data_IF_546449514530
#
_entry.id   IF_546449514530
#
_cell.length_a   1.000
_cell.length_b   1.000
_cell.length_c   1.000
_cell.angle_alpha   90.00
_cell.angle_beta   90.00
_cell.angle_gamma   90.00
#
_symmetry.space_group_name_H-M   'P 1'
#
loop_
_entity.id
_entity.type
_entity.pdbx_description
1 polymer ?
#
# COMPACT_ATOMS: atom_id res chain seq x y z
N UNK A 1 -3.78 4.64 5.28
CA UNK A 1 -2.51 3.48 5.02
C UNK A 1 -2.96 2.72 3.91
N UNK A 2 -2.35 2.55 3.02
CA UNK A 2 -2.65 0.95 2.07
C UNK A 2 -2.50 0.15 2.03
N UNK A 3 -3.97 -0.55 1.13
CA UNK A 3 -3.81 -1.95 1.17
C UNK A 3 -3.70 -2.44 -0.34
N UNK A 4 -2.97 -3.57 -0.82
CA UNK A 4 -2.78 -3.97 -2.05
C UNK A 4 -2.92 -5.48 -2.31
N UNK A 5 -3.63 -6.37 -3.60
CA UNK A 5 -3.53 -7.34 -4.01
C UNK A 5 -3.29 -7.45 -5.37
N UNK A 6 -2.60 -8.28 -5.65
CA UNK A 6 -2.21 -8.09 -7.07
C UNK A 6 -1.92 -10.34 -7.92
N UNK A 7 -1.86 -10.16 -8.54
CA UNK A 7 -1.26 -11.81 -9.31
C UNK A 7 -0.47 -11.63 -10.33
N UNK A 8 0.96 -11.97 -10.09
CA UNK A 8 1.81 -11.92 -11.20
C UNK A 8 2.05 -13.20 -11.66
N UNK A 9 2.34 -12.84 -13.04
CA UNK A 9 2.33 -14.06 -13.96
C UNK A 9 3.18 -13.77 -15.50
N UNK A 10 3.23 -14.98 -16.07
CA UNK A 10 4.10 -14.65 -16.92
C UNK A 10 3.62 -13.30 -18.18
N UNK A 11 4.78 -12.13 -18.22
CA UNK A 11 4.31 -11.02 -18.78
C UNK A 11 2.78 -10.40 -18.74
N UNK A 12 2.61 -10.89 -16.99
CA UNK A 12 1.29 -10.24 -16.75
C UNK A 12 0.87 -9.67 -15.18
N UNK A 13 -0.12 -8.65 -15.22
CA UNK A 13 0.19 -8.69 -13.98
C UNK A 13 -2.01 -7.98 -13.84
N UNK A 14 -2.42 -7.96 -12.83
CA UNK A 14 -3.47 -7.89 -12.11
C UNK A 14 -3.30 -7.57 -11.14
N UNK A 15 -3.41 -5.73 -10.41
CA UNK A 15 -3.58 -5.29 -9.38
C UNK A 15 -4.83 -4.87 -8.85
N UNK A 16 -5.16 -4.63 -8.06
CA UNK A 16 -5.99 -4.13 -6.97
C UNK A 16 -5.41 -3.16 -5.77
N UNK A 17 -5.55 -1.81 -5.43
CA UNK A 17 -4.49 -1.09 -4.57
C UNK A 17 -5.75 -0.21 -3.93
N UNK A 18 -6.28 -0.19 -2.87
CA UNK A 18 -6.99 0.89 -2.25
C UNK A 18 -5.79 1.53 -1.17
N UNK A 19 -6.16 3.06 -1.53
CA UNK A 19 -5.53 4.20 -0.64
C UNK A 19 -6.56 4.78 0.46
N UNK A 20 -6.57 4.55 1.64
CA UNK A 20 -7.01 4.73 2.67
C UNK A 20 -6.35 5.95 2.98
N UNK A 21 -6.57 6.99 3.48
CA UNK A 21 -5.76 8.19 4.40
C UNK A 21 -6.90 8.68 4.88
N UNK A 22 -5.77 8.81 6.26
CA UNK A 22 -6.41 8.97 7.73
C UNK A 22 -6.66 10.91 7.79
N UNK A 23 -6.00 11.29 6.77
CA UNK A 23 -5.70 13.20 6.59
C UNK A 23 -6.35 12.88 5.35
N UNK A 24 -7.88 13.88 5.18
CA UNK A 24 -8.54 14.30 3.64
C UNK A 24 -7.67 15.00 2.85
N UNK A 25 -6.70 14.35 2.44
CA UNK A 25 -6.03 14.86 1.19
C UNK A 25 -6.46 15.47 -0.03
N UNK A 26 -6.78 15.78 -1.01
CA UNK A 26 -7.17 15.96 -1.90
C UNK A 26 -6.14 15.16 -2.94
N UNK A 27 -6.85 14.77 -3.98
CA UNK A 27 -5.59 14.00 -4.48
C UNK A 27 -6.21 14.42 -6.18
N UNK A 28 -5.34 14.36 -6.79
CA UNK A 28 -5.83 14.53 -8.42
C UNK A 28 -5.78 13.37 -8.96
N UNK A 29 -6.46 13.03 -9.77
CA UNK A 29 -6.57 11.74 -10.29
C UNK A 29 -5.44 11.06 -11.26
N UNK A 30 -5.71 9.91 -11.38
CA UNK A 30 -3.96 9.25 -12.38
C UNK A 30 -4.93 10.07 -13.79
N UNK A 31 -3.41 10.36 -14.06
CA UNK A 31 -3.56 10.99 -15.81
C UNK A 31 -2.01 10.52 -16.33
N UNK A 32 -1.55 10.62 -17.47
CA UNK A 32 -0.41 11.23 -18.17
C UNK A 32 0.35 12.42 -17.44
N UNK A 33 1.92 12.30 -17.32
CA UNK A 33 2.92 12.78 -17.05
C UNK A 33 3.08 14.03 -18.36
N UNK A 34 3.54 15.02 -17.88
CA UNK A 34 4.02 16.22 -18.76
C UNK A 34 4.45 15.82 -20.39
N UNK A 35 5.26 14.78 -19.95
CA UNK A 35 5.90 13.84 -21.33
C UNK A 35 4.98 12.43 -21.92
N UNK A 36 3.88 12.42 -21.63
CA UNK A 36 2.57 11.23 -21.66
C UNK A 36 3.83 9.93 -21.59
N UNK A 37 4.31 10.03 -20.81
CA UNK A 37 5.23 8.72 -20.44
C UNK A 37 4.70 7.38 -19.24
N UNK A 38 4.20 8.35 -18.58
CA UNK A 38 3.97 7.84 -16.89
C UNK A 38 2.32 8.12 -17.35
N UNK A 39 1.73 7.04 -16.77
CA UNK A 39 0.67 7.26 -16.26
C UNK A 39 0.59 6.54 -14.76
N UNK A 40 0.09 7.97 -14.02
CA UNK A 40 0.00 7.85 -12.19
C UNK A 40 -1.12 9.01 -11.35
N UNK A 41 -1.14 7.96 -10.95
CA UNK A 41 -1.91 8.74 -9.52
C UNK A 41 -1.24 9.92 -9.07
N UNK A 42 -1.42 11.30 -9.13
CA UNK A 42 -0.52 12.48 -7.89
C UNK A 42 -1.28 13.05 -6.84
N UNK A 43 -0.79 12.84 -5.85
CA UNK A 43 -1.04 13.54 -4.12
C UNK A 43 -1.03 15.36 -4.63
N UNK A 44 -1.77 16.21 -4.06
CA UNK A 44 -2.08 17.28 -4.41
C UNK A 44 -0.93 17.79 -3.83
N UNK A 45 0.11 18.98 -4.83
CA UNK A 45 1.67 19.63 -4.77
C UNK A 45 2.26 18.54 -4.32
N UNK A 46 2.26 17.48 -5.18
CA UNK A 46 3.45 16.01 -5.35
C UNK A 46 4.31 16.06 -6.60
N UNK A 47 5.13 15.74 -6.82
CA UNK A 47 5.83 15.22 -7.98
C UNK A 47 5.84 13.23 -7.95
N UNK A 48 5.65 13.37 -6.41
CA UNK A 48 5.76 11.36 -6.67
C UNK A 48 4.33 11.00 -7.03
N UNK A 49 4.63 9.43 -6.56
CA UNK A 49 2.89 8.60 -7.06
C UNK A 49 2.93 7.68 -5.91
N UNK A 50 2.07 6.93 -5.88
CA UNK A 50 1.84 6.00 -5.02
C UNK A 50 1.39 4.25 -5.67
N UNK A 51 1.12 4.84 -6.96
CA UNK A 51 1.00 3.74 -8.29
C UNK A 51 0.64 4.30 -9.40
N UNK A 52 1.88 3.85 -10.39
CA UNK A 52 2.18 4.11 -11.85
C UNK A 52 2.53 2.95 -12.91
N UNK A 53 2.22 3.42 -13.96
CA UNK A 53 2.86 2.65 -15.10
C UNK A 53 3.32 3.55 -16.13
N UNK A 54 4.81 3.24 -16.70
CA UNK A 54 5.31 3.61 -17.91
C UNK A 54 4.57 3.47 -19.30
N UNK A 55 4.89 4.14 -20.44
CA UNK A 55 4.57 3.26 -21.63
C UNK A 55 5.61 2.13 -22.24
N UNK A 56 6.42 1.88 -20.80
CA UNK A 56 7.56 1.17 -21.46
C UNK A 56 7.58 -0.55 -20.62
N UNK A 57 6.42 -0.33 -19.70
CA UNK A 57 5.71 -1.61 -19.09
C UNK A 57 6.90 -1.77 -17.79
N UNK A 58 7.12 -0.74 -17.31
CA UNK A 58 7.73 -0.73 -15.70
C UNK A 58 6.45 -0.33 -15.09
N UNK A 59 6.35 -0.92 -14.52
CA UNK A 59 5.10 -0.60 -12.85
C UNK A 59 5.71 -0.41 -11.61
N UNK A 60 5.23 0.60 -10.88
CA UNK A 60 5.45 0.50 -9.55
C UNK A 60 4.43 1.38 -8.40
N UNK A 61 4.36 0.21 -7.77
CA UNK A 61 3.60 0.53 -6.58
C UNK A 61 4.23 1.02 -4.93
N UNK A 62 3.34 1.47 -4.12
CA UNK A 62 3.85 1.94 -2.96
C UNK A 62 3.04 2.11 -1.82
N UNK A 63 3.19 1.04 -0.63
CA UNK A 63 2.52 1.27 0.60
C UNK A 63 3.30 2.31 1.39
N UNK A 64 3.14 3.07 1.93
CA UNK A 64 3.97 3.53 3.17
C UNK A 64 3.25 3.84 4.72
N UNK A 65 4.73 3.24 5.56
CA UNK A 65 4.03 2.72 6.72
C UNK A 65 3.47 3.95 7.93
N UNK A 66 4.26 5.15 7.35
CA UNK A 66 3.84 6.26 7.82
C UNK A 66 3.33 7.07 7.95
N UNK A 67 2.22 7.25 8.91
CA UNK A 67 1.34 8.68 8.79
C UNK A 67 2.12 9.55 9.18
N UNK A 68 2.85 10.53 7.85
CA UNK A 68 3.48 11.71 8.09
C UNK A 68 2.55 12.74 7.68
N UNK A 69 2.17 14.03 8.43
CA UNK A 69 1.30 15.37 8.04
C UNK A 69 1.72 15.88 6.64
N UNK A 70 3.31 15.51 6.26
CA UNK A 70 3.63 15.82 5.02
C UNK A 70 3.64 14.73 4.41
N UNK A 71 3.86 15.07 3.11
CA UNK A 71 4.12 14.17 1.65
C UNK A 71 5.75 13.29 2.46
N UNK A 72 5.56 12.20 2.51
CA UNK A 72 6.63 11.29 2.69
C UNK A 72 7.47 11.14 1.27
N UNK A 73 8.91 11.32 1.13
CA UNK A 73 10.27 11.80 0.39
C UNK A 73 10.08 9.90 -0.69
N UNK A 74 9.16 8.61 -0.04
CA UNK A 74 9.48 7.27 -0.48
C UNK A 74 8.55 8.11 -2.13
N UNK A 75 7.41 8.43 -2.00
CA UNK A 75 6.41 8.56 -2.86
C UNK A 75 7.61 9.12 -4.45
N UNK A 76 8.84 9.65 -4.63
CA UNK A 76 9.31 10.09 -5.18
C UNK A 76 9.86 8.58 -5.79
N UNK A 77 10.29 7.56 -5.60
CA UNK A 77 10.87 6.43 -5.61
C UNK A 77 9.72 5.96 -6.87
N UNK A 78 8.64 5.20 -6.70
CA UNK A 78 8.28 4.77 -8.01
C UNK A 78 8.77 5.35 -9.52
N UNK A 79 8.76 6.96 -9.34
CA UNK A 79 8.48 7.90 -10.23
C UNK A 79 10.22 7.34 -10.62
N UNK A 80 10.57 7.26 -9.98
CA UNK A 80 12.52 7.37 -9.99
C UNK A 80 12.38 5.87 -10.88
N UNK A 81 11.73 5.37 -10.37
CA UNK A 81 12.00 3.77 -10.98
C UNK A 81 11.06 3.80 -12.50
N UNK A 82 9.66 4.24 -12.81
CA UNK A 82 8.97 4.59 -13.74
C UNK A 82 9.83 5.17 -15.18
N UNK A 83 10.63 6.24 -14.47
CA UNK A 83 11.66 7.02 -15.50
C UNK A 83 12.95 6.53 -16.19
N UNK A 84 13.42 5.93 -15.09
CA UNK A 84 14.86 5.23 -14.72
C UNK A 84 14.74 3.79 -15.80
N UNK A 85 16.10 3.52 -15.93
CA UNK A 85 16.39 2.02 -17.08
C UNK A 85 16.75 1.21 -16.65
N UNK A 86 16.80 1.10 -15.21
CA UNK A 86 17.55 -0.46 -14.96
C UNK A 86 16.91 -1.13 -14.23
N UNK A 87 17.09 -2.03 -14.28
CA UNK A 87 16.75 -3.31 -13.67
C UNK A 87 15.96 -3.68 -12.45
N UNK A 88 14.76 -3.86 -12.41
CA UNK A 88 14.00 -4.21 -11.09
C UNK A 88 14.84 -4.63 -9.74
N UNK A 89 15.52 -5.28 -10.30
CA UNK A 89 16.63 -5.66 -8.90
C UNK A 89 18.18 -4.86 -8.86
N UNK A 90 18.48 -4.13 -9.90
CA UNK A 90 19.88 -3.08 -9.58
C UNK A 90 19.02 -1.67 -9.30
N UNK A 91 18.03 -1.53 -9.89
CA UNK A 91 17.19 -0.24 -8.76
C UNK A 91 17.03 -0.55 -7.22
N UNK A 92 16.22 -2.04 -7.13
CA UNK A 92 16.25 -2.39 -5.64
C UNK A 92 18.17 -2.11 -4.85
N UNK A 93 19.23 -2.67 -6.02
CA UNK A 93 20.10 -2.69 -4.69
C UNK A 93 20.75 -1.21 -5.05
N UNK A 94 20.58 -0.03 -5.89
CA UNK A 94 20.83 1.17 -5.29
C UNK A 94 20.38 1.76 -3.88
N UNK A 95 19.29 1.30 -3.68
CA UNK A 95 18.76 1.58 -2.76
C UNK A 95 19.25 0.61 -1.14
N UNK A 96 19.57 -0.67 -1.47
CA UNK A 96 20.37 -1.24 -0.23
C UNK A 96 21.49 -0.77 0.28
N UNK A 97 21.65 -1.01 1.73
CA UNK A 97 23.20 -0.51 2.49
C UNK A 97 24.43 -0.41 1.91
N UNK A 98 24.61 -1.25 0.65
CA UNK A 98 25.59 -1.34 0.04
C UNK A 98 25.85 -0.56 -0.87
N UNK A 99 24.99 0.84 -1.29
CA UNK A 99 25.12 2.40 -1.86
C UNK A 99 25.34 3.28 -0.93
N UNK A 100 26.55 4.16 -1.13
CA UNK A 100 26.89 5.00 -0.83
C UNK A 100 25.57 6.25 -0.22
N UNK A 101 25.16 6.41 -1.01
CA UNK A 101 24.26 7.23 -0.86
C UNK A 101 22.89 6.79 -0.28
N UNK A 102 22.42 5.95 0.14
CA UNK A 102 21.07 5.03 0.56
C UNK A 102 21.06 5.26 2.21
N UNK A 103 21.70 5.79 2.50
CA UNK A 103 21.52 5.61 4.06
C UNK A 103 21.05 7.36 4.28
N UNK A 104 21.35 8.47 3.17
CA UNK A 104 20.98 9.86 3.45
C UNK A 104 19.57 9.50 2.77
N UNK A 105 19.08 8.85 1.57
CA UNK A 105 17.89 8.26 0.98
C UNK A 105 17.12 8.06 1.61
N UNK A 106 17.11 7.12 2.58
CA UNK A 106 16.31 6.25 3.39
C UNK A 106 16.42 6.68 4.95
N UNK A 107 16.67 7.74 5.18
CA UNK A 107 16.91 7.87 6.46
C UNK A 107 15.65 8.32 6.78
N UNK A 108 14.90 7.71 8.09
CA UNK A 108 13.51 8.57 8.94
C UNK A 108 12.28 7.87 7.88
N UNK A 109 12.62 6.49 6.73
CA UNK A 109 11.29 6.46 5.86
C UNK A 109 10.81 5.09 6.35
N UNK A 110 9.64 4.52 6.34
CA UNK A 110 9.27 3.54 6.42
C UNK A 110 8.34 2.95 5.00
N UNK A 111 8.72 1.80 4.35
CA UNK A 111 7.73 1.78 3.42
C UNK A 111 8.24 0.59 2.70
N UNK A 112 7.07 0.21 2.17
CA UNK A 112 6.91 -1.03 1.42
C UNK A 112 6.19 -0.89 -0.23
N UNK A 113 7.40 -1.36 -1.27
CA UNK A 113 7.71 -0.67 -2.40
C UNK A 113 7.35 -2.27 -3.42
N UNK A 114 6.58 -2.36 -4.17
CA UNK A 114 6.93 -3.33 -5.60
C UNK A 114 7.23 -2.23 -6.64
N UNK A 115 8.52 -2.42 -7.00
CA UNK A 115 8.69 -2.48 -8.81
C UNK A 115 8.91 -3.48 -9.66
N UNK A 116 8.25 -3.28 -10.92
CA UNK A 116 8.26 -4.36 -11.68
C UNK A 116 8.60 -3.82 -13.42
N UNK A 117 9.05 -4.89 -14.33
CA UNK A 117 9.18 -4.66 -15.70
C UNK A 117 8.61 -5.80 -16.33
N UNK A 118 7.79 -5.24 -16.82
CA UNK A 118 6.64 -5.88 -17.58
C UNK A 118 7.34 -7.11 -18.88
N UNK A 119 8.11 -6.15 -19.07
CA UNK A 119 8.71 -7.04 -20.67
C UNK A 119 9.88 -7.69 -20.62
N UNK A 120 10.59 -7.19 -19.10
CA UNK A 120 11.67 -8.54 -18.89
C UNK A 120 11.14 -9.28 -17.47
N UNK A 121 9.69 -9.67 -17.44
CA UNK A 121 9.09 -10.48 -16.41
C UNK A 121 9.88 -10.35 -15.03
N UNK A 122 9.98 -9.25 -14.51
CA UNK A 122 10.49 -9.44 -13.12
C UNK A 122 9.91 -8.29 -12.00
N UNK A 123 9.91 -9.08 -11.24
CA UNK A 123 9.13 -8.05 -10.33
C UNK A 123 10.15 -8.28 -8.69
N UNK A 124 9.91 -6.95 -8.48
CA UNK A 124 10.67 -6.77 -6.89
C UNK A 124 10.17 -6.30 -6.10
N UNK A 125 10.09 -7.02 -4.78
CA UNK A 125 9.89 -6.27 -3.41
C UNK A 125 10.94 -5.65 -2.75
N UNK A 126 10.27 -4.54 -2.18
CA UNK A 126 11.59 -3.47 -1.53
C UNK A 126 10.80 -2.96 -0.41
N UNK A 127 11.43 -3.05 0.90
CA UNK A 127 10.94 -2.89 1.87
C UNK A 127 12.13 -2.25 2.95
N UNK A 128 11.64 -0.93 4.07
CA UNK A 128 12.09 -0.31 5.05
C UNK A 128 10.86 -0.73 5.82
N UNK A 129 10.95 -0.93 7.41
CA UNK A 129 9.87 -1.58 8.16
C UNK A 129 10.06 -0.83 9.37
N UNK A 130 10.67 0.31 9.45
CA UNK A 130 10.62 1.55 10.57
C UNK A 130 12.08 2.49 9.87
N UNK A 131 11.79 3.61 10.26
CA UNK A 131 12.45 4.98 10.18
C UNK A 131 13.82 4.74 10.63
N UNK A 132 14.21 4.09 11.86
CA UNK A 132 15.35 3.89 12.97
C UNK A 132 15.70 2.37 11.91
N UNK A 133 15.17 2.05 11.29
CA UNK A 133 16.21 0.74 10.66
C UNK A 133 17.29 1.11 9.47
N UNK A 134 18.32 0.78 9.57
CA UNK A 134 19.41 1.03 8.16
C UNK A 134 19.17 -0.08 7.01
N UNK A 135 18.71 -1.14 7.00
CA UNK A 135 18.28 -2.36 6.10
C UNK A 135 17.59 -2.17 5.43
N UNK A 136 17.75 -1.64 4.10
CA UNK A 136 16.63 -1.87 3.04
C UNK A 136 16.85 -3.65 2.80
N UNK A 137 15.67 -3.85 3.11
CA UNK A 137 15.06 -5.37 2.29
C UNK A 137 14.72 -5.40 1.15
N UNK A 138 15.41 -6.46 -0.21
CA UNK A 138 14.89 -6.68 -1.30
C UNK A 138 14.49 -8.03 -1.19
N UNK A 139 14.20 -8.21 -2.17
CA UNK A 139 13.60 -9.85 -2.55
C UNK A 139 12.74 -9.82 -4.01
N UNK A 140 13.10 -11.05 -4.78
CA UNK A 140 12.17 -11.65 -5.66
C UNK A 140 10.80 -11.76 -5.38
N UNK A 141 9.70 -10.95 -6.31
CA UNK A 141 8.13 -11.76 -6.24
C UNK A 141 8.00 -13.02 -7.44
N UNK A 142 7.88 -13.49 -6.87
CA UNK A 142 7.36 -15.11 -7.76
C UNK A 142 5.96 -14.73 -8.17
N UNK A 143 6.06 -15.73 -9.17
CA UNK A 143 4.57 -15.93 -10.03
C UNK A 143 3.67 -16.30 -8.61
N UNK A 144 2.26 -15.54 -8.64
CA UNK A 144 1.03 -15.83 -8.13
C UNK A 144 0.41 -14.96 -7.61
N UNK A 145 -0.44 -14.90 -6.60
CA UNK A 145 -0.95 -13.88 -5.94
C UNK A 145 -1.09 -13.69 -4.38
N UNK A 146 -0.51 -12.27 -4.33
CA UNK A 146 0.32 -11.94 -3.57
C UNK A 146 -0.86 -10.75 -2.68
N UNK A 147 -0.61 -10.18 -1.48
CA UNK A 147 -0.95 -9.08 -0.95
C UNK A 147 0.32 -7.89 -0.33
N UNK A 148 0.25 -6.95 -0.04
CA UNK A 148 0.73 -6.10 0.87
C UNK A 148 0.22 -4.85 1.52
N UNK A 149 0.81 -4.72 2.41
CA UNK A 149 0.63 -3.54 3.59
C UNK A 149 1.32 -3.06 4.10
N UNK A 150 0.99 -2.15 5.64
CA UNK A 150 1.73 -1.58 6.16
C UNK A 150 2.36 -2.88 7.01
N UNK A 151 1.95 -4.38 6.93
CA UNK A 151 2.46 -5.08 7.73
C UNK A 151 3.18 -6.05 6.86
N UNK A 152 3.94 -5.75 5.26
CA UNK A 152 4.61 -6.48 4.60
C UNK A 152 3.92 -7.02 3.72
N UNK A 153 4.88 -7.86 3.21
CA UNK A 153 4.42 -8.62 1.81
C UNK A 153 3.75 -10.08 2.46
N UNK A 154 2.97 -10.61 1.57
CA UNK A 154 2.24 -11.75 1.96
C UNK A 154 2.20 -11.68 3.79
N UNK A 155 1.77 -11.07 4.59
CA UNK A 155 1.78 -10.76 6.25
C UNK A 155 0.54 -11.65 6.07
N UNK A 156 0.76 -12.51 7.05
CA UNK A 156 -0.52 -13.47 7.90
C UNK A 156 -1.27 -12.64 9.08
N UNK A 157 -1.75 -11.27 9.43
CA UNK A 157 -2.82 -10.91 9.88
C UNK A 157 -3.92 -10.71 9.14
N UNK A 158 -4.75 -10.94 9.96
CA UNK A 158 -6.15 -11.43 9.29
C UNK A 158 -6.91 -10.33 8.46
N UNK A 159 -6.44 -9.08 8.49
CA UNK A 159 -6.57 -8.46 7.20
C UNK A 159 -5.67 -8.41 6.12
N UNK A 160 -4.87 -8.72 5.85
CA UNK A 160 -4.25 -9.02 4.66
C UNK A 160 -4.11 -10.21 4.15
N UNK A 161 -4.83 -11.38 4.62
CA UNK A 161 -5.00 -12.56 4.70
C UNK A 161 -7.04 -12.45 3.86
N UNK A 162 -7.74 -11.31 4.59
CA UNK A 162 -9.20 -11.74 3.39
C UNK A 162 -9.24 -10.70 2.85
N UNK A 163 -8.15 -9.81 2.86
CA UNK A 163 -7.69 -9.07 1.24
C UNK A 163 -7.56 -9.77 0.13
N UNK A 164 -6.76 -10.54 0.87
CA UNK A 164 -6.24 -11.65 -0.41
C UNK A 164 -7.37 -12.63 -0.98
N UNK A 165 -7.71 -12.99 0.04
CA UNK A 165 -9.09 -13.79 -0.13
C UNK A 165 -10.12 -13.40 -0.84
N UNK A 166 -10.54 -11.82 -0.99
CA UNK A 166 -11.50 -10.72 -1.42
C UNK A 166 -11.11 -10.67 -3.08
N UNK A 167 -9.52 -10.81 -3.06
CA UNK A 167 -9.30 -10.36 -4.44
C UNK A 167 -9.34 -11.63 -5.40
N UNK A 168 -8.59 -12.97 -4.10
CA UNK A 168 -9.46 -14.01 -5.71
C UNK A 168 -10.72 -14.28 -5.96
N UNK A 169 -11.71 -13.65 -4.47
CA UNK A 169 -12.85 -14.28 -5.55
C UNK A 169 -13.26 -13.23 -6.42
N UNK A 170 -13.04 -11.68 -6.61
CA UNK A 170 -13.04 -10.90 -7.66
C UNK A 170 -12.11 -11.54 -9.38
N UNK A 171 -11.01 -11.56 -8.72
CA UNK A 171 -10.43 -12.36 -10.03
C UNK A 171 -10.68 -13.21 -11.04
N UNK A 172 -11.63 -13.75 -10.06
CA UNK A 172 -12.20 -15.21 -10.13
C UNK A 172 -11.51 -16.22 -10.30
N UNK A 173 -11.64 -17.54 -9.47
CA UNK A 173 -11.54 -18.67 -9.87
C UNK A 173 -12.00 -19.34 -10.94
N UNK A 174 -11.64 -18.99 -11.97
CA UNK A 174 -12.22 -19.78 -13.32
C UNK A 174 -11.99 -19.77 -14.46
N UNK A 175 -11.68 -21.23 -14.72
CA UNK A 175 -10.99 -21.86 -15.96
C UNK A 175 -11.23 -21.32 -17.28
N UNK A 176 -12.38 -20.90 -17.47
CA UNK A 176 -13.08 -20.40 -19.04
C UNK A 176 -14.25 -19.18 -18.73
N UNK A 177 -13.64 -18.09 -18.23
CA UNK A 177 -14.66 -17.08 -18.02
C UNK A 177 -13.88 -15.85 -18.21
N UNK A 178 -14.13 -14.81 -19.13
CA UNK A 178 -13.43 -13.50 -19.08
C UNK A 178 -12.98 -12.95 -17.76
N UNK A 179 -12.21 -11.87 -17.33
CA UNK A 179 -11.84 -11.11 -15.92
C UNK A 179 -13.15 -9.97 -16.11
N UNK A 180 -13.88 -10.17 -14.55
CA UNK A 180 -14.90 -9.09 -14.70
C UNK A 180 -14.41 -7.51 -15.25
N UNK A 181 -15.20 -6.60 -15.46
CA UNK A 181 -14.49 -5.49 -15.67
C UNK A 181 -13.84 -4.27 -14.85
N UNK A 182 -12.55 -3.69 -15.14
CA UNK A 182 -12.06 -3.56 -13.75
C UNK A 182 -13.05 -2.32 -13.12
N UNK A 183 -13.89 -1.87 -13.10
CA UNK A 183 -14.79 -0.91 -13.00
C UNK A 183 -16.19 -1.54 -11.49
N UNK A 184 -16.09 -2.97 -11.67
CA UNK A 184 -16.73 -4.09 -11.00
C UNK A 184 -15.73 -4.47 -9.73
N UNK A 185 -14.52 -4.60 -10.10
CA UNK A 185 -13.37 -5.03 -9.10
C UNK A 185 -13.20 -4.07 -8.64
N UNK A 186 -13.43 -3.05 -8.59
CA UNK A 186 -12.61 -1.78 -8.02
C UNK A 186 -13.47 -1.19 -6.97
N UNK A 187 -14.87 -1.65 -7.48
CA UNK A 187 -16.32 -1.30 -7.02
C UNK A 187 -16.46 -2.13 -5.51
N UNK A 188 -16.10 -3.40 -5.98
CA UNK A 188 -15.78 -4.97 -5.08
C UNK A 188 -14.79 -5.11 -3.89
N UNK A 189 -13.53 -4.28 -4.56
CA UNK A 189 -12.31 -4.31 -3.79
C UNK A 189 -12.57 -3.15 -2.69
N UNK A 190 -13.02 -2.52 -2.49
CA UNK A 190 -13.09 -1.64 -1.69
C UNK A 190 -13.77 -2.09 0.28
N UNK A 191 -12.55 -1.59 0.42
CA UNK A 191 -12.35 -2.30 2.08
C UNK A 191 -13.15 -1.16 2.97
N UNK A 192 -14.50 -2.04 3.30
CA UNK A 192 -15.44 -1.19 4.67
C UNK A 192 -14.41 -2.17 5.64
N UNK A 193 -14.18 -0.70 6.10
CA UNK A 193 -13.72 -1.58 8.26
C UNK A 193 -14.82 -2.69 8.63
N UNK A 194 -14.92 -3.44 8.93
CA UNK A 194 -16.08 -4.13 9.69
C UNK A 194 -15.53 -3.92 10.68
N UNK A 195 -17.18 -3.32 11.57
CA UNK A 195 -16.76 -3.00 12.90
C UNK A 195 -16.69 -4.31 13.92
N UNK A 196 -15.35 -4.11 14.88
CA UNK A 196 -15.09 -5.21 15.53
C UNK A 196 -16.30 -5.47 16.20
N UNK A 197 -17.35 -6.07 16.05
CA UNK A 197 -18.53 -6.63 16.70
C UNK A 197 -19.52 -6.91 16.32
N UNK A 198 -19.61 -7.97 15.30
CA UNK A 198 -20.45 -9.03 14.75
C UNK A 198 -20.04 -9.99 13.93
N UNK A 199 -19.96 -10.83 15.08
CA UNK A 199 -20.06 -12.95 14.62
C UNK A 199 -21.37 -12.65 14.78
N UNK A 200 -21.80 -12.51 13.24
CA UNK A 200 -22.92 -13.67 12.95
C UNK A 200 -23.27 -15.10 13.70
N UNK A 201 -23.49 -15.23 14.55
CA UNK A 201 -24.26 -16.94 15.08
C UNK A 201 -26.05 -17.09 15.19
N UNK A 202 -26.52 -17.42 14.46
CA UNK A 202 -27.72 -17.15 14.53
C UNK A 202 -28.38 -18.17 15.77
N UNK A 203 -28.37 -18.03 16.91
CA UNK A 203 -29.65 -18.97 17.50
C UNK A 203 -30.29 -18.13 18.87
N UNK A 204 -31.70 -18.50 18.74
CA UNK A 204 -32.28 -17.50 19.62
C UNK A 204 -31.87 -17.77 21.41
N UNK A 205 -32.83 -16.81 21.64
CA UNK A 205 -33.70 -16.73 23.52
C UNK A 205 -32.52 -15.68 24.39
N UNK A 206 -33.46 -14.67 24.54
CA UNK A 206 -33.30 -13.90 25.88
C UNK A 206 -32.31 -13.51 26.81
N UNK A 207 -32.23 -12.53 26.89
CA UNK A 207 -32.60 -11.62 28.16
C UNK A 207 -31.00 -11.07 28.89
N UNK A 208 -30.25 -9.53 29.20
CA UNK A 208 -30.10 -9.05 30.37
C UNK A 208 -28.59 -9.02 30.45
N UNK A 209 -28.11 -7.74 29.87
CA UNK A 209 -27.61 -6.43 30.83
C UNK A 209 -25.97 -7.74 31.39
N UNK A 210 -24.79 -7.39 30.93
CA UNK A 210 -23.32 -6.62 32.22
C UNK A 210 -23.06 -6.26 31.07
N UNK A 211 -22.53 -4.90 31.47
CA UNK A 211 -20.92 -4.53 30.52
C UNK A 211 -20.01 -4.87 31.37
N UNK A 212 -18.97 -5.53 30.54
CA UNK A 212 -18.07 -6.26 30.94
C UNK A 212 -17.15 -5.26 29.75
N UNK A 213 -16.15 -4.50 30.40
CA UNK A 213 -14.95 -3.81 30.10
C UNK A 213 -13.32 -4.76 29.96
N UNK A 214 -13.21 -5.18 28.78
CA UNK A 214 -12.29 -5.60 28.23
C UNK A 214 -10.88 -5.00 28.36
N UNK A 215 -10.20 -4.65 29.52
CA UNK A 215 -9.02 -3.44 29.86
C UNK A 215 -8.46 -4.59 28.91
N UNK A 216 -7.44 -4.13 27.89
CA UNK A 216 -6.53 -4.66 26.92
C UNK A 216 -4.69 -4.02 27.49
N UNK A 217 -4.16 -4.55 28.63
CA UNK A 217 -3.09 -4.08 29.29
C UNK A 217 -1.73 -4.57 28.20
N UNK A 218 -1.30 -3.49 27.53
CA UNK A 218 0.32 -3.76 26.99
C UNK A 218 1.03 -4.36 28.01
N UNK A 219 2.10 -5.31 27.71
CA UNK A 219 3.25 -5.13 28.87
C UNK A 219 3.80 -4.39 29.08
N UNK A 220 4.35 -3.93 29.59
CA UNK A 220 5.39 -2.83 30.11
C UNK A 220 6.50 -3.74 30.34
N UNK A 221 7.38 -3.81 29.01
CA UNK A 221 8.85 -4.29 29.09
C UNK A 221 9.71 -3.52 30.61
N UNK A 222 9.49 -4.06 31.28
CA UNK A 222 10.49 -3.29 32.76
C UNK A 222 11.84 -3.88 32.49
N UNK A 223 12.82 -3.81 31.80
CA UNK A 223 14.45 -4.01 31.67
C UNK A 223 14.52 -3.74 33.38
N UNK A 224 15.11 -4.73 34.02
CA UNK A 224 16.38 -4.47 35.60
C UNK A 224 16.86 -3.77 35.20
N UNK A 225 17.22 -2.57 36.26
CA UNK A 225 18.53 -2.04 36.68
C UNK A 225 18.39 -2.24 37.97
N UNK A 226 19.71 -2.84 38.55
CA UNK A 226 20.40 -2.51 39.77
C UNK A 226 21.30 -1.49 39.44
N UNK A 227 20.62 -0.17 40.42
CA UNK A 227 21.61 0.28 41.42
C UNK A 227 22.76 1.73 41.25
N UNK A 228 22.27 2.90 41.63
CA UNK A 228 22.72 4.10 42.55
C UNK A 228 22.97 5.64 41.48
N UNK A 229 22.02 6.56 42.46
CA UNK A 229 22.65 7.40 42.74
C UNK A 229 22.45 8.70 41.75
N UNK A 230 21.42 9.65 42.39
CA UNK A 230 21.06 10.80 42.41
C UNK A 230 21.05 11.63 41.81
N UNK A 231 20.09 12.93 42.31
CA UNK A 231 19.06 14.26 41.81
C UNK A 231 18.76 14.81 40.52
N UNK A 232 17.58 14.51 40.83
CA UNK A 232 16.75 15.59 41.20
C UNK A 232 17.13 17.17 39.77
N UNK A 233 16.06 17.12 38.86
CA UNK A 233 14.97 18.38 38.77
C UNK A 233 14.08 17.61 37.73
N UNK A 234 12.58 18.37 38.57
CA UNK A 234 11.17 17.81 37.82
C UNK A 234 10.71 19.13 36.27
N UNK A 235 10.48 18.40 35.39
CA UNK A 235 9.75 19.57 34.56
C UNK A 235 8.43 18.32 33.95
N UNK A 236 7.27 18.84 34.82
CA UNK A 236 6.07 18.69 34.74
C UNK A 236 5.49 19.01 33.17
N UNK A 237 5.28 17.91 32.68
CA UNK A 237 5.27 17.70 30.89
C UNK A 237 3.22 17.47 31.13
N UNK A 238 2.58 18.65 30.72
CA UNK A 238 0.98 17.43 30.92
C UNK A 238 0.56 16.95 29.97
N UNK A 239 -0.13 15.69 30.37
CA UNK A 239 -0.57 14.89 29.23
C UNK A 239 -0.96 15.35 27.93
N UNK A 240 -0.40 15.39 26.98
CA UNK A 240 -1.21 15.69 25.72
C UNK A 240 -2.28 14.82 25.36
N UNK A 241 -3.74 15.13 24.99
CA UNK A 241 -4.20 14.88 24.51
C UNK A 241 -5.10 13.64 24.12
N UNK A 242 -5.60 12.87 24.27
CA UNK A 242 -5.91 11.29 23.74
C UNK A 242 -6.18 11.66 22.19
N UNK A 243 -5.49 10.89 21.65
CA UNK A 243 -5.69 11.02 19.58
C UNK A 243 -6.83 9.97 19.56
N UNK A 244 -8.36 10.64 19.21
CA UNK A 244 -9.30 9.56 19.13
C UNK A 244 -8.96 9.02 17.66
N UNK A 245 -8.86 8.18 17.91
CA UNK A 245 -8.75 6.92 16.41
C UNK A 245 -9.90 7.94 15.58
N UNK A 246 -9.71 8.85 14.41
CA UNK A 246 -9.93 8.93 12.96
C UNK A 246 -9.95 7.79 12.03
N UNK A 247 -11.36 7.85 11.78
CA UNK A 247 -12.03 6.65 10.90
C UNK A 247 -11.01 7.04 9.43
N UNK A 248 -10.35 6.08 8.94
CA UNK A 248 -9.68 5.86 7.23
C UNK A 248 -10.83 5.77 6.61
N UNK A 249 -10.78 6.87 5.44
CA UNK A 249 -11.72 6.49 4.59
C UNK A 249 -10.65 6.33 3.12
N UNK A 250 -11.38 5.13 2.52
CA UNK A 250 -10.71 5.31 1.23
C UNK A 250 -10.87 5.85 -0.11
N UNK A 251 -9.47 7.09 -0.54
CA UNK A 251 -10.19 8.01 -1.04
C UNK A 251 -10.26 7.93 -2.52
N UNK A 252 -9.33 6.13 -2.86
CA UNK A 252 -9.42 6.15 -4.06
C UNK A 252 -8.90 4.13 -3.95
N UNK A 253 -9.67 4.16 -5.32
CA UNK A 253 -9.39 2.80 -5.98
C UNK A 253 -8.78 2.09 -7.16
N UNK A 254 -7.64 1.75 -7.24
CA UNK A 254 -7.09 1.62 -8.97
C UNK A 254 -6.94 0.38 -8.84
N UNK A 255 -7.29 -0.02 -10.27
CA UNK A 255 -7.31 -1.43 -11.00
C UNK A 255 -6.35 -1.49 -11.61
N UNK A 256 -5.65 -2.22 -11.65
CA UNK A 256 -4.40 -2.10 -13.14
C UNK A 256 -4.89 -3.82 -13.79
N UNK A 257 -4.58 -3.75 -15.36
CA UNK A 257 -4.28 -4.94 -15.48
C UNK A 257 -3.37 -4.75 -16.72
N UNK A 258 -1.93 -5.34 -16.51
CA UNK A 258 -1.46 -6.00 -17.99
C UNK A 258 -0.88 -6.87 -18.50
N UNK A 259 -1.86 -7.11 -19.69
CA UNK A 259 -2.03 -8.46 -20.78
C UNK A 259 -0.64 -8.88 -20.84
N UNK A 260 -0.36 -10.21 -21.34
CA UNK A 260 0.73 -10.82 -21.94
C UNK A 260 0.67 -10.20 -23.77
N UNK A 261 -0.28 -9.54 -24.18
CA UNK A 261 -0.53 -8.89 -25.00
C UNK A 261 0.07 -7.64 -25.21
N UNK A 262 0.51 -7.05 -24.24
CA UNK A 262 1.10 -5.88 -23.87
C UNK A 262 0.22 -4.91 -24.21
N UNK A 263 -0.87 -5.32 -23.56
CA UNK A 263 -2.26 -4.29 -23.34
C UNK A 263 -2.07 -4.00 -22.23
N UNK A 264 -2.81 -2.43 -21.97
CA UNK A 264 -2.39 -1.95 -19.98
C UNK A 264 -3.91 -0.96 -20.39
N UNK A 265 -4.29 -1.81 -19.08
CA UNK A 265 -6.16 -1.27 -18.99
C UNK A 265 -5.78 -0.69 -17.42
N UNK A 266 -5.95 0.56 -17.11
CA UNK A 266 -6.09 0.99 -15.57
C UNK A 266 -7.57 1.81 -15.72
N UNK A 267 -8.17 1.52 -14.53
CA UNK A 267 -9.28 2.29 -14.13
C UNK A 267 -8.92 2.89 -12.97
N UNK A 268 -9.40 4.01 -12.59
CA UNK A 268 -8.87 4.66 -11.01
C UNK A 268 -10.72 5.03 -10.56
N UNK A 269 -11.44 4.72 -9.47
CA UNK A 269 -12.34 5.34 -8.67
C UNK A 269 -11.72 5.90 -7.90
N UNK A 270 -12.03 7.24 -7.53
CA UNK A 270 -11.46 8.28 -6.80
C UNK A 270 -13.03 9.53 -6.02
N UNK A 271 -12.44 9.36 -4.69
CA UNK A 271 -13.41 10.72 -3.85
C UNK A 271 -13.43 12.03 -3.97
N UNK A 272 -13.98 13.05 -4.87
CA UNK A 272 -13.26 13.95 -4.93
C UNK A 272 -14.92 14.98 -4.33
N UNK A 273 -14.78 15.98 -3.68
CA UNK A 273 -15.59 16.72 -3.23
C UNK A 273 -16.91 16.09 -2.77
N UNK A 274 -16.66 15.23 -2.26
CA UNK A 274 -17.75 13.94 -1.21
C UNK A 274 -18.56 13.38 -2.43
N UNK A 275 -17.91 13.15 -4.03
CA UNK A 275 -18.71 12.39 -4.98
C UNK A 275 -17.64 11.44 -5.41
N UNK A 276 -17.77 10.00 -5.96
CA UNK A 276 -17.40 9.19 -6.42
C UNK A 276 -17.04 9.69 -8.03
N UNK A 277 -16.01 9.69 -8.39
CA UNK A 277 -15.40 9.89 -9.84
C UNK A 277 -14.80 8.43 -10.90
N UNK A 278 -15.07 8.50 -11.80
CA UNK A 278 -14.63 7.54 -12.85
C UNK A 278 -13.32 7.65 -14.00
N UNK A 279 -12.08 7.24 -13.81
CA UNK A 279 -11.71 7.12 -15.01
C UNK A 279 -10.73 6.01 -15.67
N UNK A 280 -10.86 5.89 -16.55
CA UNK A 280 -10.48 4.76 -17.48
C UNK A 280 -9.23 4.82 -18.54
N UNK A 281 -8.42 3.97 -18.81
CA UNK A 281 -7.53 4.11 -19.88
C UNK A 281 -6.95 3.32 -20.20
N UNK A 282 -6.87 2.61 -21.58
CA UNK A 282 -5.97 1.81 -22.22
C UNK A 282 -5.17 2.27 -23.17
N UNK A 283 -4.03 1.43 -22.88
CA UNK A 283 -2.89 1.72 -23.81
C UNK A 283 -1.58 0.60 -24.39
N UNK A 284 -0.57 0.34 -25.08
CA UNK A 284 -0.19 -0.45 -25.56
C UNK A 284 1.10 -0.31 -25.07
N UNK A 285 2.07 -1.15 -24.37
CA UNK A 285 3.69 -1.00 -23.60
C UNK A 285 4.43 -1.07 -25.23
N UNK A 286 5.05 -0.32 -25.45
CA UNK A 286 6.25 -0.14 -26.30
C UNK A 286 7.25 -1.33 -26.47
N UNK A 287 7.53 -1.55 -27.66
CA UNK A 287 8.38 -2.63 -27.57
C UNK A 287 9.97 -1.64 -26.81
#
# INVERSE_FOLDING_TARGET
MGIVAFQWGDKQLTLLQNREDLIKRKTEPVAWDEDNKILRGLPENSFGTWCGVSRRGRVAFLVDALLHDNLSPSMFRPVDFLRGEMSPMDFAKEWSADSKCAYIMNRGLAYHMIVADVNSNSMVYISKTSPGDSIVRTAKVDFGVHSFSTSGLDSQFDKDLHMKTAFCEIIGNKRNKEMPPLKEMAEKFVYEPVEAGQTSASSSLDSNKKKSALHMSFPDIKGKRSDETTSTTSLAVKPTKEVKQKDSETMSTIALVVKPTKQVKLYERYLKNGKWNDHDFTFKIAH
#
